data_IF_411501587356
#
_entry.id   IF_411501587356
#
_cell.length_a   1.000
_cell.length_b   1.000
_cell.length_c   1.000
_cell.angle_alpha   90.00
_cell.angle_beta   90.00
_cell.angle_gamma   90.00
#
_symmetry.space_group_name_H-M   'P 1'
#
loop_
_entity.id
_entity.type
_entity.pdbx_description
1 polymer ?
#
# COMPACT_ATOMS: atom_id res chain seq x y z
N UNK A 1 26.82 -2.01 -0.37
CA UNK A 1 25.64 -2.07 0.05
C UNK A 1 24.50 -0.98 0.16
N UNK A 2 23.27 -1.02 -0.54
CA UNK A 2 22.57 0.07 -0.51
C UNK A 2 21.82 0.47 0.75
N UNK A 3 21.88 2.03 1.02
CA UNK A 3 21.18 2.55 2.20
C UNK A 3 19.75 3.14 2.44
N UNK A 4 18.90 2.61 1.17
CA UNK A 4 17.88 2.93 1.85
C UNK A 4 16.88 2.21 -0.08
N UNK A 5 15.41 1.96 0.56
CA UNK A 5 14.93 1.17 -0.17
C UNK A 5 14.30 2.17 -1.72
N UNK A 6 13.64 2.08 -2.88
CA UNK A 6 13.76 3.37 -3.78
C UNK A 6 11.94 2.53 -4.09
N UNK A 7 10.55 3.56 -4.21
CA UNK A 7 9.55 3.53 -4.11
C UNK A 7 9.28 4.40 -5.78
N UNK A 8 9.00 3.45 -6.36
CA UNK A 8 8.66 3.98 -7.76
C UNK A 8 7.18 4.28 -8.04
N UNK A 9 6.57 4.28 -7.25
CA UNK A 9 5.06 4.73 -7.38
C UNK A 9 4.83 6.34 -7.67
N UNK A 10 5.87 7.80 -7.00
CA UNK A 10 5.45 9.10 -7.50
C UNK A 10 6.11 9.16 -8.99
N UNK A 11 6.81 8.20 -9.49
CA UNK A 11 7.61 7.86 -10.68
C UNK A 11 6.59 7.63 -11.59
N UNK A 12 5.43 7.14 -11.71
CA UNK A 12 4.59 6.21 -12.23
C UNK A 12 3.66 7.45 -13.26
N UNK A 13 3.91 7.24 -14.19
CA UNK A 13 3.22 8.02 -15.59
C UNK A 13 1.13 8.16 -15.14
N UNK A 14 0.85 6.96 -14.62
CA UNK A 14 -0.56 7.16 -14.10
C UNK A 14 -0.20 6.59 -12.49
N UNK A 15 -1.00 7.25 -11.35
CA UNK A 15 -1.51 6.18 -10.02
C UNK A 15 -2.07 5.19 -10.59
N UNK A 16 -1.27 4.38 -9.57
CA UNK A 16 -1.89 2.83 -9.53
C UNK A 16 -3.24 3.22 -8.83
N UNK A 17 -4.10 1.77 -9.11
CA UNK A 17 -5.46 1.95 -8.86
C UNK A 17 -5.43 1.47 -7.17
N UNK A 18 -5.83 2.08 -5.41
CA UNK A 18 -5.72 1.32 -4.76
C UNK A 18 -6.25 0.32 -5.37
N UNK A 19 -6.08 -1.26 -3.83
CA UNK A 19 -6.45 -2.62 -3.96
C UNK A 19 -7.92 -2.22 -3.45
N UNK A 20 -8.43 -3.15 -3.87
CA UNK A 20 -9.91 -3.26 -3.33
C UNK A 20 -10.48 -4.37 -2.54
N UNK A 21 -10.95 -4.41 -1.44
CA UNK A 21 -11.29 -4.88 -0.36
C UNK A 21 -12.15 -6.22 -1.45
N UNK A 22 -12.23 -7.45 -0.94
CA UNK A 22 -12.68 -8.61 -1.88
C UNK A 22 -14.35 -8.54 -1.23
N UNK A 23 -14.55 -8.44 -0.20
CA UNK A 23 -16.03 -7.97 0.70
C UNK A 23 -16.60 -7.25 0.18
N UNK A 24 -16.57 -5.54 -0.33
CA UNK A 24 -17.37 -4.57 -0.45
C UNK A 24 -16.82 -4.09 -1.84
N UNK A 25 -15.45 -4.45 -2.62
CA UNK A 25 -15.01 -4.25 -3.58
C UNK A 25 -14.91 -2.63 -3.45
N UNK A 26 -14.45 -2.00 -2.80
CA UNK A 26 -14.62 -0.58 -2.07
C UNK A 26 -13.06 -0.20 -1.65
N UNK A 27 -12.00 0.61 -2.62
CA UNK A 27 -10.50 0.87 -2.08
C UNK A 27 -10.36 0.54 -0.45
N UNK A 28 -9.56 -0.59 -0.47
CA UNK A 28 -9.47 -0.65 1.50
C UNK A 28 -8.48 0.37 1.73
N UNK A 29 -9.03 0.38 3.17
CA UNK A 29 -8.19 1.45 4.15
C UNK A 29 -6.95 0.49 5.15
N UNK A 30 -6.46 1.22 5.59
CA UNK A 30 -5.57 0.99 6.84
C UNK A 30 -5.98 -0.31 7.60
N UNK A 31 -7.14 -0.26 7.97
CA UNK A 31 -7.88 -1.17 9.06
C UNK A 31 -8.06 -2.55 8.62
N UNK A 32 -8.49 -2.28 7.12
CA UNK A 32 -9.13 -3.48 6.52
C UNK A 32 -7.41 -4.60 6.43
N UNK A 33 -5.96 -3.91 6.47
CA UNK A 33 -5.19 -4.93 6.32
C UNK A 33 -4.55 -5.14 7.72
N UNK A 34 -5.26 -4.64 8.79
CA UNK A 34 -4.68 -4.58 10.12
C UNK A 34 -4.77 -6.11 10.76
N UNK A 35 -5.34 -6.99 10.08
CA UNK A 35 -5.80 -8.60 10.83
C UNK A 35 -4.67 -9.36 9.71
N UNK A 36 -4.37 -8.75 9.03
CA UNK A 36 -3.18 -10.00 8.16
C UNK A 36 -1.79 -9.12 8.23
N UNK A 37 -1.52 -8.04 8.23
CA UNK A 37 -0.15 -7.27 7.84
C UNK A 37 -0.02 -6.18 9.22
N UNK A 38 1.27 -6.56 9.87
CA UNK A 38 1.63 -5.61 10.78
C UNK A 38 1.78 -4.20 10.34
N UNK A 39 1.63 -3.32 11.40
CA UNK A 39 0.91 -2.09 11.50
C UNK A 39 2.36 -1.31 10.37
N UNK A 40 3.76 -1.62 11.08
CA UNK A 40 4.87 -0.86 9.92
C UNK A 40 4.90 -1.63 8.30
N UNK A 41 4.30 -2.59 7.67
CA UNK A 41 4.04 -2.92 6.11
C UNK A 41 2.89 -1.90 6.05
N UNK A 42 1.66 -1.75 6.52
CA UNK A 42 1.08 -0.80 6.27
C UNK A 42 0.97 0.57 6.33
N UNK A 43 2.23 0.92 6.73
CA UNK A 43 2.52 1.96 6.72
C UNK A 43 3.42 2.52 5.62
N UNK A 44 4.10 1.55 5.11
CA UNK A 44 5.84 1.60 4.42
C UNK A 44 4.69 1.24 2.82
N UNK A 45 3.19 1.11 2.57
CA UNK A 45 2.78 0.67 1.54
C UNK A 45 1.43 2.07 1.10
N UNK A 46 1.37 2.76 2.17
CA UNK A 46 0.92 4.44 1.86
C UNK A 46 1.85 5.79 2.26
N UNK A 47 3.16 5.16 1.97
CA UNK A 47 4.34 5.84 1.75
C UNK A 47 4.95 6.57 0.32
#
# INVERSE_FOLDING_TARGET
MPRSWYNILPDLPIPLEPPLNPATMEPIGPDDLSPIFPMALIKQEMS
#
